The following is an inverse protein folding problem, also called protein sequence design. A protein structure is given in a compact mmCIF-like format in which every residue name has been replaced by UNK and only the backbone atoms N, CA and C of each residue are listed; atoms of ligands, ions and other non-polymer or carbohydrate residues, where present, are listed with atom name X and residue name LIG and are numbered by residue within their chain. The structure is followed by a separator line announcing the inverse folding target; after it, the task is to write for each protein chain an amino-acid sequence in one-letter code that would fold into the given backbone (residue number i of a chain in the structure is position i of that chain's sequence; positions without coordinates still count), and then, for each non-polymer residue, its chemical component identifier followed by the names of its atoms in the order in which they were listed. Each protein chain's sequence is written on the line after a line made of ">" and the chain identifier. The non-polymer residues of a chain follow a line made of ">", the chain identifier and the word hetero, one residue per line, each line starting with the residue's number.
data_IF_272620097864
#
_entry.id   IF_272620097864
#
_cell.length_a   1.000
_cell.length_b   1.000
_cell.length_c   1.000
_cell.angle_alpha   90.00
_cell.angle_beta   90.00
_cell.angle_gamma   90.00
#
_symmetry.space_group_name_H-M   'P 1'
#
loop_
_entity.id
_entity.type
_entity.pdbx_description
1 polymer ?
#
# COMPACT_ATOMS: atom_id res chain seq x y z
N UNK A 1 28.14 2.58 -4.18
CA UNK A 1 28.70 4.03 -3.51
C UNK A 1 28.04 3.83 -1.86
N UNK A 2 28.97 3.68 -0.92
CA UNK A 2 28.54 4.10 0.36
C UNK A 2 28.57 5.45 1.18
N UNK A 3 27.30 6.48 1.41
CA UNK A 3 27.49 7.13 1.98
C UNK A 3 26.61 7.31 3.67
N UNK A 4 27.88 7.16 4.18
CA UNK A 4 27.83 7.58 5.43
C UNK A 4 27.53 8.68 5.96
N UNK A 5 26.45 9.78 5.47
CA UNK A 5 26.17 10.71 6.14
C UNK A 5 25.67 11.01 7.54
N UNK A 6 26.61 10.72 8.79
CA UNK A 6 25.77 11.01 10.03
C UNK A 6 25.11 11.90 10.73
N UNK A 7 24.85 12.81 9.30
CA UNK A 7 23.94 13.76 9.84
C UNK A 7 22.40 13.59 9.77
N UNK A 8 21.91 12.43 8.85
CA UNK A 8 20.44 11.66 8.59
C UNK A 8 20.14 10.57 9.47
N UNK A 9 20.69 10.05 10.45
CA UNK A 9 20.85 9.04 11.05
C UNK A 9 20.45 8.05 10.19
N UNK A 10 20.38 8.32 8.80
CA UNK A 10 20.00 7.46 7.49
C UNK A 10 21.37 6.61 6.65
N UNK A 11 21.67 5.35 7.06
CA UNK A 11 22.42 4.42 6.03
C UNK A 11 22.34 4.53 4.42
N UNK A 12 22.43 5.16 3.63
CA UNK A 12 22.52 5.23 2.19
C UNK A 12 23.57 4.15 1.55
N UNK A 13 22.50 3.08 0.56
CA UNK A 13 22.98 2.42 -0.20
C UNK A 13 21.96 2.34 -1.74
N UNK A 14 23.44 3.28 -2.43
CA UNK A 14 22.97 3.03 -3.98
C UNK A 14 23.50 2.06 -4.57
N UNK A 15 22.47 1.50 -5.64
CA UNK A 15 22.79 0.28 -6.59
C UNK A 15 22.08 0.81 -8.19
N UNK A 16 23.22 0.76 -8.79
CA UNK A 16 22.84 0.95 -10.31
C UNK A 16 23.27 -0.28 -11.36
N UNK A 17 22.20 -0.90 -11.97
CA UNK A 17 21.76 -2.09 -13.18
C UNK A 17 21.89 -1.17 -14.23
N UNK A 18 22.48 -1.78 -15.34
CA UNK A 18 22.58 -1.95 -16.66
C UNK A 18 23.19 0.45 -17.02
N UNK A 19 23.16 0.66 -15.91
CA UNK A 19 23.47 2.10 -16.11
C UNK A 19 25.02 2.99 -15.39
N UNK A 20 25.84 4.02 -15.35
CA UNK A 20 26.28 4.40 -14.90
C UNK A 20 26.02 5.86 -14.50
N UNK A 21 25.41 6.44 -13.40
CA UNK A 21 25.20 8.44 -12.92
C UNK A 21 26.35 8.58 -13.23
N UNK A 22 26.22 9.91 -13.64
CA UNK A 22 27.15 11.42 -13.83
C UNK A 22 27.27 11.91 -12.27
N UNK A 23 28.45 12.53 -12.00
CA UNK A 23 29.03 12.67 -10.85
C UNK A 23 27.77 13.75 -10.78
N UNK A 24 26.97 14.52 -11.44
CA UNK A 24 25.81 15.99 -10.97
C UNK A 24 25.05 15.57 -11.11
N UNK A 25 24.61 14.16 -11.78
CA UNK A 25 23.12 13.66 -11.50
C UNK A 25 23.47 13.14 -9.79
N UNK A 26 24.23 12.54 -8.82
CA UNK A 26 24.52 12.21 -8.11
C UNK A 26 24.51 13.29 -7.16
N UNK A 27 25.02 14.41 -7.42
CA UNK A 27 25.35 15.36 -6.49
C UNK A 27 23.43 15.72 -6.66
N UNK A 28 22.61 16.32 -7.72
CA UNK A 28 21.66 16.52 -7.72
C UNK A 28 20.84 15.09 -7.11
N UNK A 29 21.00 14.12 -7.03
CA UNK A 29 20.42 13.03 -6.40
C UNK A 29 20.45 13.37 -4.60
N UNK A 30 21.58 13.62 -4.36
CA UNK A 30 21.80 13.90 -2.94
C UNK A 30 21.01 15.13 -2.41
N UNK A 31 21.26 16.31 -3.26
CA UNK A 31 20.47 17.45 -3.02
C UNK A 31 18.53 16.81 -2.48
N UNK A 32 18.42 16.26 -3.50
CA UNK A 32 16.98 15.51 -3.10
C UNK A 32 16.31 15.02 -2.32
N UNK A 33 17.57 14.71 -1.31
CA UNK A 33 17.39 14.14 0.07
C UNK A 33 17.04 14.83 0.72
N UNK A 34 17.08 16.15 0.28
CA UNK A 34 17.22 17.21 1.96
C UNK A 34 15.36 17.09 2.81
N UNK A 35 14.46 16.83 1.83
CA UNK A 35 13.09 16.99 2.61
C UNK A 35 13.04 15.50 3.54
N UNK A 36 13.80 14.54 3.24
CA UNK A 36 13.58 13.16 4.17
C UNK A 36 14.37 14.09 5.39
N UNK A 37 14.95 14.72 5.25
CA UNK A 37 16.09 15.03 6.50
C UNK A 37 15.29 15.16 8.52
N UNK A 38 14.65 15.80 8.43
CA UNK A 38 13.92 16.64 9.26
C UNK A 38 12.65 15.08 9.94
N UNK A 39 12.01 14.76 8.75
CA UNK A 39 11.08 13.55 9.29
C UNK A 39 11.86 12.09 9.73
N UNK A 40 13.00 11.78 9.30
CA UNK A 40 14.28 10.74 9.55
C UNK A 40 14.85 10.96 10.85
N UNK A 41 14.99 12.11 11.35
CA UNK A 41 15.68 12.61 12.37
C UNK A 41 14.85 11.79 13.50
N UNK A 42 13.61 11.45 14.06
CA UNK A 42 12.84 11.11 14.88
C UNK A 42 12.91 9.28 14.72
N UNK A 43 13.97 8.82 14.25
CA UNK A 43 14.30 7.38 14.09
C UNK A 43 15.38 6.90 14.15
N UNK A 44 15.62 5.79 15.10
CA UNK A 44 17.43 5.54 15.74
C UNK A 44 18.29 5.56 15.02
N UNK A 45 17.91 4.62 13.85
CA UNK A 45 18.61 4.18 12.34
C UNK A 45 17.83 3.90 11.47
N UNK A 46 17.61 4.35 10.23
CA UNK A 46 16.91 3.78 9.18
C UNK A 46 17.66 3.80 8.25
N UNK A 47 17.65 2.49 7.12
CA UNK A 47 18.37 2.11 6.17
C UNK A 47 18.09 2.55 4.43
N UNK A 48 18.18 3.29 3.97
CA UNK A 48 17.57 3.51 2.79
C UNK A 48 18.54 3.43 1.54
N UNK A 49 18.05 2.05 1.08
CA UNK A 49 18.11 1.39 -0.80
C UNK A 49 17.60 2.47 -1.55
N UNK A 50 18.61 2.63 -2.26
CA UNK A 50 18.59 3.19 -3.66
C UNK A 50 18.91 2.00 -4.62
N UNK A 51 18.12 2.14 -5.79
CA UNK A 51 18.44 1.22 -6.99
C UNK A 51 17.46 2.12 -8.69
N UNK A 52 19.05 2.19 -9.18
CA UNK A 52 18.33 2.62 -10.39
C UNK A 52 18.65 1.57 -11.56
N UNK A 53 17.20 0.95 -12.30
CA UNK A 53 17.93 0.01 -13.15
C UNK A 53 17.19 1.24 -14.50
N UNK A 54 18.51 1.46 -15.60
CA UNK A 54 18.39 1.41 -17.27
C UNK A 54 17.46 0.48 -18.05
N UNK A 55 16.36 0.87 -18.60
CA UNK A 55 15.81 0.14 -19.34
C UNK A 55 16.44 0.49 -20.65
N UNK A 56 17.20 -0.22 -21.95
CA UNK A 56 17.22 0.00 -23.53
C UNK A 56 15.64 -0.13 -24.51
N UNK A 57 14.81 -0.46 -23.97
CA UNK A 57 13.52 -0.25 -24.32
C UNK A 57 12.36 -0.60 -23.41
N UNK A 58 11.57 0.15 -23.29
CA UNK A 58 11.44 1.81 -23.92
C UNK A 58 13.21 2.40 -22.95
N UNK A 59 13.22 3.53 -24.00
CA UNK A 59 14.85 4.05 -23.22
C UNK A 59 14.02 4.97 -21.91
N UNK A 60 14.22 4.02 -20.95
CA UNK A 60 14.02 5.28 -19.57
C UNK A 60 14.66 4.65 -18.45
N UNK A 61 14.59 4.69 -17.27
CA UNK A 61 15.56 4.67 -15.92
C UNK A 61 13.76 4.47 -14.70
N UNK A 62 14.37 3.65 -14.04
CA UNK A 62 12.87 2.58 -13.22
C UNK A 62 14.06 3.21 -12.06
N UNK A 63 13.46 4.14 -11.32
CA UNK A 63 14.01 4.20 -9.92
C UNK A 63 13.41 3.41 -8.98
N UNK A 64 14.12 2.73 -8.06
CA UNK A 64 13.41 2.09 -6.63
C UNK A 64 13.81 2.68 -5.69
N UNK A 65 13.14 3.26 -4.53
CA UNK A 65 13.67 3.26 -3.22
C UNK A 65 12.54 2.96 -1.99
N UNK A 66 13.84 2.03 -1.31
CA UNK A 66 13.06 1.55 -0.32
C UNK A 66 14.00 2.06 1.71
N UNK A 67 13.34 2.35 2.40
CA UNK A 67 13.26 2.78 3.73
C UNK A 67 13.25 1.92 4.68
N UNK A 68 13.98 1.40 5.16
CA UNK A 68 13.73 0.35 6.52
C UNK A 68 13.30 1.17 8.22
N UNK A 69 12.26 0.86 8.27
CA UNK A 69 12.10 1.34 9.46
C UNK A 69 11.87 0.53 11.04
N UNK A 70 11.94 1.03 11.94
CA UNK A 70 11.24 -0.48 13.32
C UNK A 70 10.18 -0.50 12.87
N UNK A 71 10.09 -1.69 12.49
CA UNK A 71 8.69 -2.23 12.22
C UNK A 71 8.11 -2.76 11.32
N UNK A 72 8.72 -1.51 10.28
CA UNK A 72 7.68 -1.38 8.75
C UNK A 72 9.16 -0.97 7.58
N UNK A 73 9.02 -1.87 6.86
CA UNK A 73 9.42 -0.75 5.39
C UNK A 73 8.55 -0.36 3.90
N UNK A 74 9.19 1.38 4.20
CA UNK A 74 8.31 1.71 3.37
C UNK A 74 9.43 1.65 1.53
N UNK A 75 8.58 1.22 0.62
CA UNK A 75 8.91 1.18 -0.90
C UNK A 75 8.12 2.23 -1.80
N UNK A 76 9.36 2.98 -2.75
CA UNK A 76 8.76 3.83 -3.98
C UNK A 76 9.03 3.48 -4.95
N UNK A 77 8.69 3.36 -6.28
CA UNK A 77 9.44 3.14 -7.74
C UNK A 77 8.89 4.22 -8.26
N UNK A 78 9.55 4.36 -9.18
CA UNK A 78 9.22 5.76 -10.56
C UNK A 78 9.99 5.47 -11.74
N UNK A 79 9.61 5.31 -13.11
CA UNK A 79 10.04 5.35 -14.33
C UNK A 79 9.96 6.98 -14.48
N UNK A 80 11.03 7.16 -15.28
CA UNK A 80 11.41 7.92 -16.12
C UNK A 80 12.69 8.44 -17.52
N UNK A 81 12.60 9.15 -18.39
CA UNK A 81 13.56 9.21 -19.35
C UNK A 81 14.78 9.88 -18.33
N UNK A 82 14.50 10.71 -17.04
CA UNK A 82 15.75 10.76 -16.31
C UNK A 82 15.97 10.59 -15.03
N UNK A 83 16.77 10.01 -14.39
CA UNK A 83 16.81 9.18 -13.32
C UNK A 83 16.72 10.04 -11.67
N UNK A 84 17.10 11.22 -12.16
CA UNK A 84 17.03 12.41 -11.13
C UNK A 84 15.62 12.93 -10.86
N UNK A 85 14.90 13.06 -11.97
CA UNK A 85 13.63 12.79 -11.83
C UNK A 85 12.86 12.28 -10.89
N UNK A 86 12.72 10.67 -11.39
CA UNK A 86 12.45 9.71 -11.23
C UNK A 86 12.89 9.45 -9.42
N UNK A 87 13.90 9.73 -9.49
CA UNK A 87 14.06 9.89 -7.91
C UNK A 87 13.67 11.03 -7.42
N UNK A 88 13.53 11.90 -7.31
CA UNK A 88 12.94 13.15 -6.69
C UNK A 88 11.43 13.30 -6.68
N UNK A 89 10.66 12.47 -7.60
CA UNK A 89 9.71 12.00 -7.20
C UNK A 89 9.28 10.76 -6.44
N UNK A 90 10.24 9.74 -6.24
CA UNK A 90 10.60 9.00 -5.41
C UNK A 90 10.57 9.17 -3.76
N UNK A 91 11.34 10.28 -3.87
CA UNK A 91 11.48 10.95 -2.50
C UNK A 91 10.71 11.51 -2.22
N UNK A 92 9.83 12.29 -2.55
CA UNK A 92 8.73 13.33 -2.33
C UNK A 92 7.37 11.72 -2.13
N UNK A 93 6.97 11.06 -2.70
CA UNK A 93 6.21 10.05 -2.16
C UNK A 93 6.76 9.59 -0.79
N UNK A 94 8.18 9.06 -0.81
CA UNK A 94 8.25 8.34 0.38
C UNK A 94 8.11 9.30 1.98
N UNK A 95 7.90 10.57 1.30
CA UNK A 95 8.31 11.88 2.87
C UNK A 95 7.03 11.93 3.16
N UNK A 96 5.73 11.64 2.49
CA UNK A 96 4.13 11.21 2.39
C UNK A 96 4.22 9.93 3.54
N UNK A 97 4.76 9.13 2.98
CA UNK A 97 4.80 7.73 2.82
C UNK A 97 5.33 7.83 4.58
N UNK A 98 6.21 8.60 5.08
CA UNK A 98 7.12 8.79 6.48
C UNK A 98 6.01 9.13 7.26
N UNK A 99 5.59 10.46 6.66
CA UNK A 99 4.58 11.49 7.46
C UNK A 99 3.44 10.55 7.73
N UNK A 100 2.76 9.57 7.28
CA UNK A 100 1.21 9.09 7.09
C UNK A 100 2.06 7.47 8.59
N UNK A 101 3.32 7.15 8.30
CA UNK A 101 4.07 6.46 9.49
C UNK A 101 3.76 6.97 10.61
N UNK A 102 4.59 8.23 10.79
CA UNK A 102 4.88 8.53 12.06
C UNK A 102 3.28 9.22 12.59
N UNK A 103 2.60 10.20 11.93
CA UNK A 103 1.46 10.04 12.54
C UNK A 103 0.48 8.40 12.64
N UNK A 104 0.48 7.61 12.41
CA UNK A 104 0.49 6.12 13.06
C UNK A 104 0.55 5.56 14.09
N UNK A 105 1.99 5.78 14.43
CA UNK A 105 2.53 6.00 15.69
C UNK A 105 2.38 6.57 16.94
N UNK A 106 2.15 7.93 16.24
CA UNK A 106 1.95 8.63 17.22
C UNK A 106 0.09 8.76 17.90
N UNK A 107 -0.34 8.08 16.93
CA UNK A 107 -1.78 7.76 16.86
C UNK A 107 -2.07 6.59 17.71
N UNK A 108 -1.33 5.63 18.15
CA UNK A 108 -1.17 4.19 18.90
C UNK A 108 -1.68 4.13 20.24
N UNK A 109 -1.16 5.36 21.03
CA UNK A 109 -1.68 5.84 22.21
C UNK A 109 -3.91 5.80 22.26
N UNK A 110 -3.96 6.54 21.28
CA UNK A 110 -5.18 7.35 20.97
C UNK A 110 -6.19 6.29 20.27
N UNK A 111 -5.62 5.36 19.14
CA UNK A 111 -6.38 4.48 18.89
C UNK A 111 -6.34 2.84 19.54
N UNK A 112 -5.65 2.92 20.46
CA UNK A 112 -5.66 1.73 22.00
C UNK A 112 -6.77 1.87 22.54
N UNK A 113 -7.07 3.37 23.00
CA UNK A 113 -8.34 3.90 23.72
C UNK A 113 -9.43 3.81 23.17
N UNK A 114 -9.27 4.23 21.37
CA UNK A 114 -10.92 4.09 21.00
C UNK A 114 -11.35 2.76 20.38
N UNK A 115 -10.40 1.93 20.45
CA UNK A 115 -10.05 0.16 19.86
C UNK A 115 -10.86 -0.52 21.19
N UNK A 116 -10.59 0.07 22.35
CA UNK A 116 -11.34 -0.99 23.36
C UNK A 116 -12.59 -0.32 23.71
N UNK A 117 -13.65 0.92 22.86
CA UNK A 117 -15.01 0.43 22.84
C UNK A 117 -15.55 0.24 22.04
N UNK A 118 -15.15 -0.36 20.28
CA UNK A 118 -15.72 -0.52 19.87
C UNK A 118 -15.27 -2.02 18.60
N UNK A 119 -15.40 -3.15 19.98
CA UNK A 119 -14.28 -4.17 18.81
C UNK A 119 -15.54 -4.96 18.48
N UNK A 120 -16.58 -4.90 17.12
CA UNK A 120 -17.49 -5.51 16.98
C UNK A 120 -16.49 -6.41 15.72
N UNK A 121 -15.74 -8.03 16.04
CA UNK A 121 -15.32 -8.54 15.13
C UNK A 121 -15.70 -8.61 13.64
N UNK A 122 -15.07 -8.87 12.75
CA UNK A 122 -15.66 -9.45 11.67
C UNK A 122 -15.49 -10.57 11.50
N UNK A 123 -16.70 -11.16 11.86
CA UNK A 123 -17.10 -12.66 12.13
C UNK A 123 -18.06 -12.70 10.48
N UNK A 124 -17.56 -14.28 9.96
CA UNK A 124 -17.90 -14.72 8.85
C UNK A 124 -19.22 -15.80 9.69
N UNK A 125 -20.39 -15.05 8.00
CA UNK A 125 -21.48 -16.06 8.37
C UNK A 125 -21.72 -17.45 8.29
N UNK A 126 -21.01 -18.14 8.27
CA UNK A 126 -20.18 -19.48 7.69
C UNK A 126 -19.06 -19.64 7.86
N UNK A 127 -18.42 -21.14 8.42
CA UNK A 127 -17.12 -21.47 8.46
C UNK A 127 -16.65 -21.16 6.86
N UNK A 128 -15.65 -20.55 6.76
CA UNK A 128 -14.89 -20.40 5.47
C UNK A 128 -14.12 -21.57 4.95
N UNK A 129 -13.94 -21.70 3.74
CA UNK A 129 -13.33 -23.17 2.65
C UNK A 129 -11.49 -22.06 3.16
N UNK A 130 -10.89 -22.75 4.06
CA UNK A 130 -9.60 -22.33 3.79
C UNK A 130 -8.71 -23.26 3.20
N UNK A 131 -8.46 -24.15 2.37
CA UNK A 131 -8.64 -24.73 1.61
C UNK A 131 -8.35 -23.96 0.03
N UNK A 132 -9.51 -23.90 -0.08
CA UNK A 132 -10.74 -23.09 -1.18
C UNK A 132 -9.94 -21.38 -1.76
N UNK A 133 -9.64 -21.00 -0.47
CA UNK A 133 -9.08 -20.25 -0.34
C UNK A 133 -7.24 -19.87 -0.63
N UNK A 134 -6.62 -20.79 -0.14
CA UNK A 134 -5.09 -20.77 -0.33
C UNK A 134 -5.14 -21.33 -1.84
N UNK A 135 -5.61 -22.70 -2.96
CA UNK A 135 -5.71 -22.98 -4.10
C UNK A 135 -6.11 -21.74 -4.41
N UNK A 136 -7.09 -20.55 -4.53
CA UNK A 136 -7.20 -19.03 -5.50
C UNK A 136 -6.09 -18.28 -5.43
N UNK A 137 -5.29 -18.31 -4.10
CA UNK A 137 -4.11 -17.51 -3.84
C UNK A 137 -3.17 -18.35 -4.99
N UNK A 138 -2.87 -19.89 -4.91
CA UNK A 138 -1.70 -20.06 -5.39
C UNK A 138 -1.95 -20.20 -7.17
N UNK A 139 -3.15 -20.07 -7.65
CA UNK A 139 -3.56 -19.76 -8.80
C UNK A 139 -3.70 -18.47 -9.63
N UNK A 140 -3.43 -17.74 -8.74
CA UNK A 140 -4.01 -16.04 -8.43
C UNK A 140 -5.53 -15.66 -9.06
N UNK A 141 -5.95 -16.99 -8.86
CA UNK A 141 -7.45 -16.66 -9.44
C UNK A 141 -8.27 -15.40 -8.24
N UNK A 142 -8.45 -14.03 -8.71
CA UNK A 142 -9.41 -13.57 -7.51
C UNK A 142 -10.65 -13.62 -7.24
N UNK A 143 -11.62 -14.56 -8.60
CA UNK A 143 -12.84 -14.98 -8.50
C UNK A 143 -13.34 -16.07 -7.99
N UNK A 144 -12.42 -17.17 -7.50
CA UNK A 144 -12.43 -18.55 -6.47
C UNK A 144 -11.83 -17.70 -5.24
N UNK A 145 -11.13 -16.57 -5.20
CA UNK A 145 -10.91 -16.03 -3.64
C UNK A 145 -12.08 -14.98 -3.65
N UNK A 146 -12.36 -14.40 -4.01
CA UNK A 146 -13.88 -13.85 -4.10
C UNK A 146 -14.94 -14.46 -3.52
N UNK A 147 -15.16 -15.81 -4.07
CA UNK A 147 -15.97 -16.14 -3.79
C UNK A 147 -16.02 -17.39 -2.43
N UNK A 148 -14.73 -17.65 -1.89
CA UNK A 148 -14.42 -18.14 -0.82
C UNK A 148 -14.56 -16.78 0.28
N UNK A 149 -14.41 -15.77 -0.08
CA UNK A 149 -14.85 -15.03 1.34
C UNK A 149 -15.96 -14.06 1.09
N UNK A 150 -17.08 -14.62 0.23
CA UNK A 150 -18.46 -14.00 0.12
C UNK A 150 -19.16 -14.29 1.95
N UNK A 151 -18.67 -15.05 2.81
CA UNK A 151 -19.22 -15.51 4.24
C UNK A 151 -19.05 -14.52 5.18
N UNK A 152 -17.89 -13.42 4.76
CA UNK A 152 -17.20 -12.27 5.48
C UNK A 152 -17.71 -10.81 4.75
N UNK A 153 -18.38 -10.95 3.35
CA UNK A 153 -18.74 -9.48 2.91
C UNK A 153 -19.62 -8.85 3.84
N UNK A 154 -21.01 -9.56 3.85
CA UNK A 154 -21.80 -8.50 4.43
C UNK A 154 -20.83 -8.05 6.37
N UNK A 155 -20.24 -8.65 7.34
CA UNK A 155 -19.08 -8.51 7.94
C UNK A 155 -18.22 -7.56 7.41
N UNK A 156 -17.53 -7.14 6.76
CA UNK A 156 -17.11 -6.25 6.35
C UNK A 156 -17.80 -4.89 5.87
N UNK A 157 -18.66 -5.16 4.94
CA UNK A 157 -19.66 -3.71 4.69
C UNK A 157 -20.29 -3.30 6.13
N UNK A 158 -20.66 -3.61 7.02
CA UNK A 158 -20.70 -3.33 7.85
C UNK A 158 -19.77 -2.50 8.94
N UNK A 159 -18.66 -3.30 8.98
CA UNK A 159 -17.72 -2.60 9.48
C UNK A 159 -16.92 -1.52 8.53
N UNK A 160 -16.83 -1.34 7.31
CA UNK A 160 -16.43 0.11 6.50
C UNK A 160 -17.48 1.33 6.38
N UNK A 161 -19.17 0.83 6.36
CA UNK A 161 -19.97 1.88 6.30
C UNK A 161 -19.39 2.38 7.95
N UNK A 162 -19.27 1.92 9.35
CA UNK A 162 -19.20 2.75 10.55
C UNK A 162 -17.45 3.45 10.03
N UNK A 163 -16.52 2.40 9.19
CA UNK A 163 -15.24 2.94 9.09
C UNK A 163 -15.20 4.82 8.33
N UNK A 164 -16.19 4.58 7.20
CA UNK A 164 -16.42 5.98 6.59
C UNK A 164 -16.90 7.17 7.54
N UNK A 165 -17.58 7.19 8.47
CA UNK A 165 -17.70 7.70 9.41
C UNK A 165 -16.90 8.67 10.08
N UNK A 166 -15.43 8.16 10.11
CA UNK A 166 -14.23 8.52 10.44
C UNK A 166 -13.21 9.42 9.39
N UNK A 167 -13.64 9.56 8.12
CA UNK A 167 -13.11 10.14 7.04
C UNK A 167 -14.08 11.22 6.13
N UNK A 168 -14.54 12.16 6.79
CA UNK A 168 -15.17 13.14 6.13
C UNK A 168 -15.31 13.13 4.82
N UNK A 169 -13.89 13.49 4.39
CA UNK A 169 -13.45 13.53 2.45
C UNK A 169 -14.40 12.72 2.12
N UNK A 170 -14.17 10.62 2.74
CA UNK A 170 -14.69 9.82 1.70
C UNK A 170 -16.13 9.94 1.70
N UNK A 171 -16.71 10.36 3.27
CA UNK A 171 -18.07 10.37 2.99
C UNK A 171 -18.68 11.20 1.71
N UNK A 172 -17.97 12.76 1.69
CA UNK A 172 -18.63 13.56 0.85
C UNK A 172 -18.41 13.38 -0.37
N UNK A 173 -17.95 12.79 -0.85
CA UNK A 173 -17.68 11.37 -2.20
C UNK A 173 -18.57 10.45 -2.39
N UNK A 174 -18.98 9.76 -1.48
CA UNK A 174 -19.81 8.14 -1.25
C UNK A 174 -20.98 8.65 -2.03
N UNK A 175 -21.77 8.04 -3.11
CA UNK A 175 -22.36 8.14 -3.96
C UNK A 175 -22.20 8.79 -5.34
N UNK A 176 -21.10 9.69 -5.52
CA UNK A 176 -20.89 10.75 -6.24
C UNK A 176 -19.35 10.26 -7.45
N UNK A 177 -18.36 9.71 -6.06
CA UNK A 177 -17.68 9.06 -7.37
C UNK A 177 -17.17 7.45 -6.46
N UNK A 178 -17.66 7.29 -5.02
CA UNK A 178 -17.34 5.81 -5.21
C UNK A 178 -18.70 5.16 -4.20
N UNK A 179 -18.91 3.98 -4.33
CA UNK A 179 -20.23 3.08 -3.49
C UNK A 179 -18.99 2.51 -2.31
N UNK A 180 -20.07 2.26 -1.33
CA UNK A 180 -19.47 1.61 0.18
C UNK A 180 -19.35 0.17 -0.85
N UNK A 181 -19.89 -0.65 -1.70
CA UNK A 181 -19.48 -1.87 -2.48
C UNK A 181 -18.27 -1.47 -3.29
N UNK A 182 -17.87 -0.55 -3.29
CA UNK A 182 -16.22 -0.36 -4.12
C UNK A 182 -15.22 -0.54 -3.02
N UNK A 183 -15.86 0.69 -2.01
CA UNK A 183 -15.04 0.34 -1.02
C UNK A 183 -14.78 -1.52 -0.26
N UNK A 184 -15.56 -2.06 0.03
CA UNK A 184 -15.51 -3.56 -0.14
C UNK A 184 -14.76 -4.68 -0.49
N UNK A 185 -15.23 -4.45 -2.28
CA UNK A 185 -14.43 -5.05 -3.13
C UNK A 185 -12.89 -4.78 -2.92
N UNK A 186 -12.29 -3.23 -3.08
CA UNK A 186 -11.45 -2.53 -2.85
C UNK A 186 -10.26 -3.74 -1.48
N UNK A 187 -11.33 -3.56 -0.40
CA UNK A 187 -10.58 -4.75 0.98
C UNK A 187 -10.42 -6.03 0.26
N UNK A 188 -11.31 -6.79 -0.10
CA UNK A 188 -10.91 -7.75 -0.68
C UNK A 188 -9.59 -7.88 -1.97
N UNK A 189 -9.78 -7.16 -3.00
CA UNK A 189 -8.76 -6.72 -3.78
C UNK A 189 -7.34 -6.99 -3.07
N UNK A 190 -7.18 -6.09 -1.80
CA UNK A 190 -5.85 -5.79 -1.07
C UNK A 190 -5.55 -6.74 -0.04
N UNK A 191 -6.66 -7.76 0.20
CA UNK A 191 -6.46 -9.28 0.65
C UNK A 191 -6.36 -10.15 -0.17
N UNK A 192 -6.56 -9.98 -1.03
CA UNK A 192 -5.97 -10.89 -2.10
C UNK A 192 -4.38 -10.85 -2.70
N UNK A 193 -4.24 -9.53 -3.00
CA UNK A 193 -2.82 -8.80 -3.21
C UNK A 193 -1.60 -9.36 -2.09
N UNK A 194 -2.34 -9.30 -0.98
CA UNK A 194 -1.36 -8.76 0.39
C UNK A 194 -1.66 -10.14 0.78
N UNK A 195 -1.80 -11.57 0.45
CA UNK A 195 -2.62 -12.59 1.06
C UNK A 195 -1.37 -12.98 2.18
N UNK A 196 -0.14 -13.16 1.09
CA UNK A 196 1.19 -13.87 1.83
C UNK A 196 1.94 -12.74 2.57
N UNK A 197 1.31 -11.87 3.23
CA UNK A 197 1.79 -10.71 4.23
C UNK A 197 0.33 -10.80 5.74
N UNK A 198 -0.56 -11.83 5.08
CA UNK A 198 -1.11 -12.36 6.36
C UNK A 198 -0.83 -12.93 7.35
N UNK A 199 -0.84 -12.58 9.30
CA UNK A 199 0.12 -12.67 9.49
C UNK A 199 -0.59 -14.14 10.50
N UNK A 200 0.17 -15.20 10.84
CA UNK A 200 -0.25 -16.68 11.34
C UNK A 200 -0.98 -16.50 12.11
N UNK A 201 -0.82 -15.56 13.07
CA UNK A 201 -1.53 -15.52 14.17
C UNK A 201 -2.99 -14.77 14.40
N UNK A 202 -3.54 -14.07 13.73
CA UNK A 202 -4.40 -13.16 13.08
C UNK A 202 -5.60 -13.96 12.12
N UNK A 203 -6.70 -13.95 13.16
CA UNK A 203 -7.96 -14.36 12.17
C UNK A 203 -8.25 -13.84 10.68
N UNK A 204 -8.74 -14.56 10.02
CA UNK A 204 -9.28 -13.55 8.61
C UNK A 204 -9.54 -12.31 8.61
N UNK A 205 -10.79 -12.57 9.82
CA UNK A 205 -12.05 -11.36 9.58
C UNK A 205 -11.30 -10.17 10.28
N UNK A 206 -10.17 -10.78 11.48
CA UNK A 206 -9.52 -9.31 12.09
C UNK A 206 -8.58 -8.63 11.01
N UNK A 207 -7.88 -9.57 10.05
CA UNK A 207 -6.91 -9.12 9.16
C UNK A 207 -8.05 -8.39 8.14
N UNK A 208 -9.00 -8.90 7.59
CA UNK A 208 -9.59 -8.03 6.77
C UNK A 208 -10.33 -7.27 7.21
N UNK A 209 -10.57 -6.50 8.58
CA UNK A 209 -11.08 -5.59 9.05
C UNK A 209 -9.89 -4.43 8.98
N UNK A 210 -8.25 -4.64 9.42
CA UNK A 210 -7.50 -4.01 9.14
C UNK A 210 -7.08 -3.63 7.93
N UNK A 211 -7.45 -4.45 6.79
CA UNK A 211 -7.62 -3.84 5.50
C UNK A 211 -8.56 -2.90 4.99
N UNK A 212 -9.46 -2.32 5.91
CA UNK A 212 -10.40 -1.28 5.57
C UNK A 212 -9.87 0.15 5.99
N UNK A 213 -8.55 0.27 6.49
CA UNK A 213 -8.00 1.79 6.61
C UNK A 213 -7.39 2.08 5.48
N UNK A 214 -6.60 1.20 5.11
CA UNK A 214 -5.09 1.27 3.91
C UNK A 214 -6.40 1.52 2.10
N UNK A 215 -7.92 0.89 2.54
CA UNK A 215 -8.81 0.34 1.40
C UNK A 215 -9.12 1.90 1.28
N UNK A 216 -9.48 2.48 1.94
CA UNK A 216 -10.54 4.14 2.22
C UNK A 216 -9.00 4.97 1.73
N UNK A 217 -7.76 5.03 2.15
CA UNK A 217 -7.01 5.48 1.83
C UNK A 217 -6.27 5.40 0.54
N UNK A 218 -6.31 4.43 -0.18
CA UNK A 218 -6.15 4.09 -1.15
C UNK A 218 -7.07 4.76 -2.81
N UNK A 219 -8.08 4.58 -1.93
CA UNK A 219 -9.23 5.38 -2.63
C UNK A 219 -9.36 6.88 -2.71
N UNK A 220 -9.08 7.19 -1.80
CA UNK A 220 -8.85 9.11 -1.60
C UNK A 220 -7.79 9.67 -2.26
N UNK A 221 -6.55 8.92 -2.01
CA UNK A 221 -5.46 8.99 -3.02
C UNK A 221 -5.37 9.06 -4.53
N UNK A 222 -5.50 8.25 -4.88
CA UNK A 222 -5.78 7.74 -6.50
C UNK A 222 -7.23 7.43 -6.89
N UNK A 223 -8.55 7.87 -7.14
CA UNK A 223 -9.31 7.61 -7.37
C UNK A 223 -9.83 6.58 -8.65
N UNK A 224 -9.25 7.63 -9.73
CA UNK A 224 -9.41 7.03 -11.08
C UNK A 224 -8.58 5.67 -11.19
N UNK A 225 -7.46 5.33 -10.86
CA UNK A 225 -6.67 4.39 -10.87
C UNK A 225 -7.20 3.09 -10.20
N UNK A 226 -8.05 3.25 -9.09
CA UNK A 226 -8.59 2.39 -8.21
C UNK A 226 -9.56 2.26 -8.49
N UNK A 227 -10.43 2.87 -8.92
CA UNK A 227 -11.73 2.42 -9.82
C UNK A 227 -11.55 1.65 -11.47
N UNK A 228 -10.65 2.46 -11.84
CA UNK A 228 -10.23 1.41 -13.18
C UNK A 228 -10.21 -0.12 -13.21
N UNK A 229 -9.33 -0.14 -11.87
CA UNK A 229 -9.11 -1.62 -11.42
C UNK A 229 -9.93 -2.67 -10.86
N UNK A 230 -11.05 -1.74 -9.91
CA UNK A 230 -11.96 -2.40 -9.67
C UNK A 230 -13.28 -2.59 -10.75
N UNK A 231 -13.13 -1.72 -11.85
CA UNK A 231 -13.91 -1.98 -13.10
C UNK A 231 -13.29 -3.51 -14.06
N UNK A 232 -12.14 -3.56 -14.16
CA UNK A 232 -11.21 -4.29 -14.57
C UNK A 232 -11.81 -5.83 -14.19
N UNK A 233 -11.82 -5.78 -12.91
CA UNK A 233 -12.23 -6.82 -11.87
C UNK A 233 -13.48 -7.45 -12.34
N UNK A 234 -14.39 -6.51 -12.35
CA UNK A 234 -15.76 -6.40 -12.32
C UNK A 234 -16.35 -7.02 -13.53
N UNK A 235 -15.84 -6.59 -14.85
CA UNK A 235 -15.75 -6.60 -16.63
C UNK A 235 -15.31 -8.41 -16.39
N UNK A 236 -14.52 -8.21 -16.13
CA UNK A 236 -13.44 -9.90 -15.88
C UNK A 236 -14.46 -10.61 -15.68
N UNK A 237 -15.20 -10.65 -14.59
CA UNK A 237 -16.01 -11.76 -13.56
C UNK A 237 -17.05 -11.77 -14.39
N UNK A 238 -18.51 -10.96 -14.84
CA UNK A 238 -18.87 -10.48 -16.26
C UNK A 238 -18.73 -11.96 -17.31
N UNK A 239 -17.96 -11.17 -17.75
CA UNK A 239 -17.47 -12.39 -18.87
C UNK A 239 -17.20 -13.74 -18.83
N UNK A 240 -16.38 -14.17 -17.69
CA UNK A 240 -16.42 -15.40 -17.39
C UNK A 240 -17.84 -16.10 -16.47
N UNK A 241 -18.72 -15.71 -16.37
CA UNK A 241 -19.98 -15.92 -15.91
C UNK A 241 -21.03 -15.97 -16.94
N UNK A 242 -20.93 -15.55 -18.67
CA UNK A 242 -21.58 -15.44 -19.52
C UNK A 242 -21.14 -16.66 -20.32
N UNK A 243 -20.11 -17.23 -19.47
CA UNK A 243 -19.65 -18.45 -20.61
C UNK A 243 -20.07 -20.25 -20.18
N UNK A 244 -20.39 -20.22 -19.00
CA UNK A 244 -20.68 -21.68 -18.04
C UNK A 244 -22.61 -21.38 -18.39
#
# INVERSE_FOLDING_TARGET
>A
MRFADESYNLRIELDTKNCTLSRAALEKMEEALAPLREPVHTFPVSDFYITVVYHSTPEDYHVRVSMVLPGRTLFTGERDSNPVSAFSRCVRKLVSKLKAYKDSLEAKPQKTKAREGTVQEVVPEAEPDADQLRNAIAERDYDAFRRATYVYEEAVRKRAGRWIERYPDFEARLGAAFTLEDLVEEVFLNAFEYFDRWPDELRLGEWLENLIDPSVKALLKDPEAELANLDAVRTYRETVQEQD
#
